data_IF_612045780266
#
_entry.id   IF_612045780266
#
_cell.length_a   1.000
_cell.length_b   1.000
_cell.length_c   1.000
_cell.angle_alpha   90.00
_cell.angle_beta   90.00
_cell.angle_gamma   90.00
#
_symmetry.space_group_name_H-M   'P 1'
#
loop_
_entity.id
_entity.type
_entity.pdbx_description
1 polymer ?
#
# COMPACT_ATOMS: atom_id res chain seq x y z
N UNK A 1 -5.27 4.12 -14.60
CA UNK A 1 -4.68 4.41 -13.46
C UNK A 1 -5.47 5.34 -12.66
N UNK A 2 -5.30 6.59 -12.59
CA UNK A 2 -6.12 7.85 -11.95
C UNK A 2 -7.81 7.29 -11.54
N UNK A 3 -8.40 6.72 -12.56
CA UNK A 3 -9.68 6.27 -12.29
C UNK A 3 -9.89 5.52 -11.21
N UNK A 4 -9.10 4.67 -11.22
CA UNK A 4 -9.42 3.23 -10.22
C UNK A 4 -9.09 3.90 -8.80
N UNK A 5 -8.30 4.74 -8.46
CA UNK A 5 -7.89 5.47 -6.93
C UNK A 5 -9.72 6.26 -6.39
N UNK A 6 -10.29 6.12 -7.60
CA UNK A 6 -11.78 6.44 -7.16
C UNK A 6 -12.65 5.53 -6.01
N UNK A 7 -12.23 4.48 -6.65
CA UNK A 7 -13.01 3.27 -5.55
C UNK A 7 -12.78 3.31 -4.14
N UNK A 8 -11.47 4.00 -3.84
CA UNK A 8 -10.78 4.58 -2.34
C UNK A 8 -11.28 5.72 -2.00
N UNK A 9 -12.11 6.46 -2.61
CA UNK A 9 -12.43 7.46 -2.33
C UNK A 9 -11.49 8.84 -2.56
N UNK A 10 -10.30 8.68 -3.34
CA UNK A 10 -9.48 9.65 -4.09
C UNK A 10 -9.83 9.99 -5.70
N UNK A 11 -10.03 11.15 -5.77
CA UNK A 11 -10.70 12.20 -6.91
C UNK A 11 -9.13 13.13 -7.59
N UNK A 12 -8.67 12.21 -8.59
CA UNK A 12 -7.48 13.07 -8.89
C UNK A 12 -8.48 13.68 -9.90
N UNK A 13 -7.51 15.14 -10.88
CA UNK A 13 -7.95 15.78 -11.71
C UNK A 13 -6.61 16.61 -11.63
N UNK A 14 -6.46 16.88 -13.43
CA UNK A 14 -5.02 17.36 -13.76
C UNK A 14 -5.52 19.43 -13.59
N UNK A 15 -4.43 19.77 -13.26
CA UNK A 15 -4.75 21.39 -13.04
C UNK A 15 -3.13 21.54 -13.06
N UNK A 16 -3.12 22.59 -14.48
CA UNK A 16 -1.84 22.88 -15.22
C UNK A 16 -0.49 21.96 -15.67
N UNK A 17 0.20 21.94 -15.00
CA UNK A 17 1.52 20.75 -15.26
C UNK A 17 1.26 19.75 -13.83
N UNK A 18 0.54 20.10 -12.85
CA UNK A 18 0.30 19.06 -12.04
C UNK A 18 -0.82 18.01 -12.01
N UNK A 19 -1.14 16.84 -10.68
CA UNK A 19 -2.23 16.29 -10.57
C UNK A 19 -2.86 16.41 -9.19
N UNK A 20 -3.70 17.42 -8.89
CA UNK A 20 -4.20 17.46 -7.87
C UNK A 20 -5.16 16.51 -7.36
N UNK A 21 -5.27 14.97 -6.29
CA UNK A 21 -6.15 14.56 -5.35
C UNK A 21 -6.47 14.24 -4.42
N UNK A 22 -7.55 15.09 -4.53
CA UNK A 22 -8.35 14.89 -2.95
C UNK A 22 -9.13 13.66 -2.55
N UNK A 23 -9.17 13.82 -1.48
CA UNK A 23 -9.89 12.32 -0.55
C UNK A 23 -11.03 12.64 0.17
N UNK A 24 -12.22 12.39 -0.52
CA UNK A 24 -13.43 12.62 0.62
C UNK A 24 -13.35 11.05 2.12
N UNK A 25 -13.23 11.64 3.02
CA UNK A 25 -12.82 10.71 4.00
C UNK A 25 -14.42 10.40 4.74
N UNK A 26 -15.10 10.77 4.27
CA UNK A 26 -16.57 9.98 4.32
C UNK A 26 -17.61 9.09 3.50
N UNK A 27 -16.75 8.44 2.63
CA UNK A 27 -17.15 7.51 1.53
C UNK A 27 -16.53 6.33 2.49
N UNK A 28 -18.24 5.32 2.73
CA UNK A 28 -17.65 3.88 2.90
C UNK A 28 -17.74 3.63 1.48
N UNK A 29 -16.36 2.63 1.38
CA UNK A 29 -16.10 2.18 -0.20
C UNK A 29 -16.06 0.56 0.17
N UNK A 30 -16.91 -0.26 -0.12
CA UNK A 30 -16.96 -1.62 -0.53
C UNK A 30 -15.91 -1.27 -1.72
N UNK A 31 -14.75 -2.27 -1.73
CA UNK A 31 -13.89 -1.90 -3.46
C UNK A 31 -13.89 -3.46 -3.22
N UNK A 32 -13.50 -4.32 -4.81
CA UNK A 32 -12.81 -5.68 -4.79
C UNK A 32 -11.87 -5.26 -6.24
N UNK A 33 -11.04 -5.48 -6.22
CA UNK A 33 -9.97 -5.32 -7.25
C UNK A 33 -9.33 -6.44 -7.84
N UNK A 34 -9.29 -7.20 -8.68
CA UNK A 34 -8.71 -7.75 -9.48
C UNK A 34 -7.54 -7.60 -10.25
N UNK A 35 -6.54 -8.31 -10.28
CA UNK A 35 -5.40 -8.03 -11.00
C UNK A 35 -4.97 -9.30 -12.18
N UNK A 36 -4.62 -8.42 -13.04
CA UNK A 36 -5.07 -8.83 -14.81
C UNK A 36 -4.31 -8.42 -15.90
N UNK A 37 -4.00 -8.85 -17.09
CA UNK A 37 -3.00 -8.36 -17.95
C UNK A 37 -4.28 -6.87 -18.49
N UNK A 38 -3.38 -5.79 -19.43
CA UNK A 38 -4.02 -4.22 -19.93
C UNK A 38 -5.50 -4.77 -20.67
N UNK A 39 -6.76 -4.01 -19.90
CA UNK A 39 -6.91 -3.05 -19.24
C UNK A 39 -7.53 -3.15 -17.71
N UNK A 40 -6.96 -4.83 -17.16
CA UNK A 40 -7.31 -4.65 -16.03
C UNK A 40 -6.23 -3.78 -14.72
N UNK A 41 -6.49 -4.25 -13.83
CA UNK A 41 -5.32 -3.30 -12.67
C UNK A 41 -4.28 -4.48 -12.65
N UNK A 42 -2.93 -3.43 -12.67
CA UNK A 42 -2.30 -4.07 -12.95
C UNK A 42 -1.13 -4.66 -11.38
N UNK A 43 -1.28 -5.67 -11.37
CA UNK A 43 -0.21 -6.96 -10.38
C UNK A 43 0.75 -5.94 -9.35
N UNK A 44 1.69 -5.25 -9.92
CA UNK A 44 2.51 -4.01 -9.44
C UNK A 44 2.42 -2.87 -8.64
N UNK A 45 1.03 -2.66 -8.75
CA UNK A 45 0.44 -1.86 -8.06
C UNK A 45 -0.12 -2.61 -6.62
N UNK A 46 -0.39 -4.15 -6.80
CA UNK A 46 -1.16 -5.00 -5.35
C UNK A 46 -0.83 -4.89 -4.28
N UNK A 47 0.50 -4.50 -3.74
CA UNK A 47 0.55 -4.37 -2.39
C UNK A 47 0.55 -3.02 -1.91
N UNK A 48 0.67 -2.10 -2.96
CA UNK A 48 0.45 -0.41 -2.56
C UNK A 48 -0.68 -0.57 -1.96
N UNK A 49 -1.58 -1.03 -2.85
CA UNK A 49 -3.42 -0.95 -2.61
C UNK A 49 -3.50 -1.97 -1.44
N UNK A 50 -2.87 -3.10 -1.40
CA UNK A 50 -3.47 -3.65 -0.28
C UNK A 50 -3.09 -3.00 1.19
N UNK A 51 -2.09 -2.45 0.81
CA UNK A 51 -1.45 -1.27 2.41
C UNK A 51 -2.67 -0.01 2.34
N UNK A 52 -2.66 0.58 1.26
CA UNK A 52 -4.20 1.67 1.40
C UNK A 52 -5.68 0.70 2.00
N UNK A 53 -5.98 -0.26 0.79
CA UNK A 53 -7.09 -0.59 1.83
C UNK A 53 -7.08 -1.12 3.48
N UNK A 54 -5.86 -1.65 3.75
CA UNK A 54 -5.56 -2.38 5.21
C UNK A 54 -6.44 -1.27 6.27
N UNK A 55 -5.47 0.70 5.61
CA UNK A 55 -5.97 1.74 6.04
C UNK A 55 -7.13 2.53 6.10
N UNK A 56 -7.94 2.17 5.15
CA UNK A 56 -8.88 2.59 4.43
C UNK A 56 -10.50 3.09 5.38
N UNK A 57 -10.31 1.95 6.74
CA UNK A 57 -11.35 1.48 7.26
C UNK A 57 -12.87 1.03 7.24
N UNK A 58 -12.67 0.26 5.66
CA UNK A 58 -13.61 -0.37 4.97
C UNK A 58 -13.16 -1.83 4.88
N UNK A 59 -14.45 -2.88 4.19
CA UNK A 59 -14.05 -4.19 3.86
C UNK A 59 -13.72 -4.12 2.19
N UNK A 60 -12.54 -4.36 1.44
CA UNK A 60 -11.84 -4.83 0.57
C UNK A 60 -11.63 -6.08 0.43
N UNK A 61 -11.93 -6.47 -1.16
CA UNK A 61 -10.91 -7.79 -1.92
C UNK A 61 -10.26 -7.49 -3.00
N UNK A 62 -8.97 -8.03 -2.42
CA UNK A 62 -7.88 -8.21 -3.38
C UNK A 62 -7.55 -9.33 -3.80
N UNK A 63 -7.99 -9.54 -5.53
CA UNK A 63 -7.68 -10.57 -6.27
C UNK A 63 -6.91 -11.05 -7.08
N UNK A 64 -5.38 -11.88 -6.53
CA UNK A 64 -4.54 -11.55 -7.50
C UNK A 64 -4.28 -13.04 -8.52
N UNK A 65 -4.52 -12.39 -9.43
CA UNK A 65 -4.05 -13.28 -10.54
C UNK A 65 -3.58 -13.37 -12.01
N UNK A 66 -2.19 -12.93 -11.51
CA UNK A 66 -1.07 -12.84 -12.16
C UNK A 66 0.20 -13.79 -11.74
N UNK A 67 0.37 -13.71 -10.09
CA UNK A 67 1.54 -14.28 -9.67
C UNK A 67 0.30 -15.36 -8.29
N UNK A 68 1.32 -16.57 -7.93
CA UNK A 68 0.10 -17.06 -7.29
C UNK A 68 1.07 -17.48 -5.57
N UNK A 69 1.61 -16.10 -5.70
CA UNK A 69 2.36 -15.85 -3.81
C UNK A 69 2.56 -14.76 -3.69
N UNK A 70 1.91 -13.69 -4.17
CA UNK A 70 2.03 -12.34 -4.35
C UNK A 70 1.57 -11.75 -2.84
N UNK A 71 1.23 -12.46 -1.97
CA UNK A 71 0.69 -12.14 -0.38
C UNK A 71 1.12 -11.83 0.66
N UNK A 72 2.86 -11.85 0.54
CA UNK A 72 3.84 -11.83 1.65
C UNK A 72 3.80 -10.57 2.20
N UNK A 73 3.52 -9.56 1.44
CA UNK A 73 2.87 -7.85 2.07
C UNK A 73 1.63 -8.44 3.22
N UNK A 74 0.92 -8.79 3.12
CA UNK A 74 -0.20 -9.20 3.91
C UNK A 74 0.37 -9.76 5.46
N UNK A 75 0.68 -10.71 5.11
CA UNK A 75 1.96 -11.17 6.78
C UNK A 75 2.70 -10.28 7.43
N UNK A 76 2.87 -9.58 6.60
CA UNK A 76 3.96 -8.33 7.60
C UNK A 76 3.25 -7.26 7.90
N UNK A 77 2.24 -6.81 6.71
CA UNK A 77 1.11 -5.98 7.37
C UNK A 77 0.18 -6.61 8.66
N UNK A 78 0.24 -7.23 8.55
CA UNK A 78 -0.72 -7.94 9.76
C UNK A 78 0.43 -8.06 11.15
N UNK A 79 1.68 -7.81 10.89
CA UNK A 79 2.31 -7.92 12.21
C UNK A 79 2.06 -6.00 12.57
N UNK A 80 2.32 -5.51 11.84
CA UNK A 80 1.69 -3.85 12.05
C UNK A 80 0.19 -3.59 12.59
N UNK A 81 -0.67 -5.00 13.33
CA UNK A 81 -2.09 -4.80 13.34
C UNK A 81 -3.17 -4.44 12.16
N UNK A 82 -2.77 -4.91 11.04
CA UNK A 82 -3.73 -5.33 9.78
C UNK A 82 -4.53 -6.23 10.17
N UNK A 83 -5.67 -6.04 9.36
CA UNK A 83 -6.95 -7.72 9.51
C UNK A 83 -6.95 -8.12 8.24
N UNK A 84 -6.48 -8.86 7.34
CA UNK A 84 -6.10 -9.10 6.18
C UNK A 84 -6.09 -10.67 6.72
N UNK A 85 -7.04 -11.36 5.51
CA UNK A 85 -6.93 -12.54 5.89
C UNK A 85 -6.39 -13.34 4.20
N UNK A 86 -5.62 -14.12 3.99
CA UNK A 86 -5.19 -14.30 2.62
C UNK A 86 -5.87 -16.25 2.66
N UNK A 87 -7.01 -15.92 1.29
CA UNK A 87 -7.35 -17.74 1.07
C UNK A 87 -6.71 -17.92 -0.54
N UNK A 88 -5.90 -18.39 -0.84
CA UNK A 88 -5.59 -18.73 -2.32
C UNK A 88 -4.69 -17.64 -3.23
N UNK A 89 -6.20 -17.23 -4.03
CA UNK A 89 -5.81 -15.71 -5.08
C UNK A 89 -6.57 -14.56 -4.21
N UNK A 90 -7.02 -14.97 -3.01
CA UNK A 90 -8.10 -13.36 -2.19
C UNK A 90 -7.23 -13.49 -1.28
N UNK A 91 -7.21 -11.66 -0.67
CA UNK A 91 -7.05 -11.51 0.05
C UNK A 91 -8.49 -10.61 0.71
N UNK A 92 -9.05 -11.04 2.02
CA UNK A 92 -10.04 -10.34 2.59
C UNK A 92 -9.20 -9.26 3.04
N UNK A 93 -9.07 -7.78 3.32
CA UNK A 93 -9.21 -6.96 3.97
C UNK A 93 -9.98 -6.08 4.78
N UNK A 94 -10.00 -5.89 5.95
CA UNK A 94 -11.17 -5.57 6.96
C UNK A 94 -9.85 -4.11 7.30
N UNK A 95 -10.10 -3.45 6.72
CA UNK A 95 -9.46 -2.38 6.94
C UNK A 95 -9.48 -1.43 8.26
N UNK A 96 -8.23 -0.74 8.76
CA UNK A 96 -8.29 -0.85 10.03
C UNK A 96 -7.60 0.95 9.82
N UNK A 97 -8.61 2.07 10.53
CA UNK A 97 -8.36 3.54 10.37
C UNK A 97 -6.49 3.58 10.91
N UNK A 98 -5.66 2.58 11.90
CA UNK A 98 -4.64 2.97 12.18
C UNK A 98 -3.73 1.72 12.71
N UNK A 99 -2.34 1.92 12.13
CA UNK A 99 -1.79 0.72 12.19
C UNK A 99 -0.87 0.93 13.43
N UNK A 100 -0.38 -0.24 14.08
CA UNK A 100 0.75 -0.11 15.35
C UNK A 100 2.30 0.17 15.02
N UNK A 101 3.05 0.54 15.49
CA UNK A 101 5.00 0.56 15.08
C UNK A 101 4.92 -1.12 15.16
N UNK A 102 6.03 -1.59 14.76
CA UNK A 102 7.16 -2.39 14.67
C UNK A 102 8.32 -2.82 13.66
N UNK A 103 8.37 -4.01 13.60
CA UNK A 103 9.52 -4.23 12.71
C UNK A 103 8.88 -5.34 11.46
N UNK A 104 9.13 -5.33 10.30
CA UNK A 104 8.34 -5.47 8.87
C UNK A 104 9.86 -6.19 8.42
N UNK A 105 9.77 -6.99 7.44
CA UNK A 105 10.77 -7.21 6.18
C UNK A 105 10.63 -6.99 4.67
N UNK A 106 11.06 -6.31 4.05
CA UNK A 106 10.62 -6.31 2.63
C UNK A 106 11.09 -7.43 2.02
N UNK A 107 10.29 -8.64 1.41
CA UNK A 107 10.75 -9.60 0.64
C UNK A 107 10.90 -9.03 -0.67
N UNK A 108 10.31 -7.91 -1.30
CA UNK A 108 10.57 -7.79 -2.90
C UNK A 108 10.26 -6.11 -3.25
N UNK A 109 10.82 -5.57 -4.10
CA UNK A 109 10.52 -4.46 -4.55
C UNK A 109 8.77 -3.26 -3.95
N UNK A 110 8.18 -4.09 -4.66
CA UNK A 110 6.62 -3.15 -4.53
C UNK A 110 6.33 -3.47 -3.55
N UNK A 111 6.15 -4.84 -2.48
CA UNK A 111 5.97 -5.17 -1.12
C UNK A 111 6.63 -4.25 -0.05
N UNK A 112 7.65 -3.99 -0.65
CA UNK A 112 8.77 -3.08 0.60
C UNK A 112 8.51 -1.03 0.59
N UNK A 113 8.02 -1.32 -0.86
CA UNK A 113 7.27 0.18 -0.67
C UNK A 113 6.43 0.72 -0.44
N UNK A 114 5.28 -1.01 -0.31
CA UNK A 114 4.13 -0.95 0.61
C UNK A 114 4.46 -1.13 2.18
N UNK A 115 5.22 -1.38 2.36
CA UNK A 115 5.50 -1.25 3.95
C UNK A 115 5.80 -0.02 4.41
N UNK A 116 7.05 0.82 3.32
CA UNK A 116 7.07 1.93 4.28
C UNK A 116 5.83 3.10 3.85
N UNK A 117 4.97 2.92 2.98
CA UNK A 117 3.87 3.85 2.82
C UNK A 117 2.63 3.27 4.11
N UNK A 118 2.70 1.65 4.44
CA UNK A 118 2.35 1.36 5.57
C UNK A 118 2.54 2.13 6.80
N UNK A 119 3.63 2.15 7.10
CA UNK A 119 4.34 2.82 7.94
C UNK A 119 4.11 4.47 8.68
N UNK A 120 3.69 5.49 6.84
CA UNK A 120 2.98 6.40 7.41
C UNK A 120 1.67 6.53 8.35
N UNK A 121 0.77 5.27 8.20
CA UNK A 121 -0.01 5.44 9.36
C UNK A 121 -0.20 4.24 10.56
N UNK A 122 1.14 4.63 10.89
CA UNK A 122 1.33 3.94 12.05
C UNK A 122 1.10 4.83 13.35
N UNK A 123 0.96 3.97 14.20
CA UNK A 123 0.50 5.20 15.74
C UNK A 123 2.16 5.40 16.42
N UNK A 124 3.03 4.39 15.50
CA UNK A 124 4.14 4.52 16.36
C UNK A 124 5.59 3.82 15.30
N UNK A 125 6.74 4.11 15.40
CA UNK A 125 7.66 3.94 14.63
C UNK A 125 7.74 2.67 13.99
N UNK A 126 7.90 2.46 12.68
CA UNK A 126 7.74 0.96 11.93
C UNK A 126 9.28 1.11 11.61
N UNK A 127 9.90 -0.20 11.59
CA UNK A 127 11.26 -0.29 10.93
C UNK A 127 11.02 -1.18 9.56
N UNK A 128 11.36 -0.80 8.75
CA UNK A 128 11.23 -1.94 7.30
C UNK A 128 12.56 -2.46 6.99
N UNK A 129 13.19 -3.41 7.07
CA UNK A 129 14.11 -3.89 7.04
C UNK A 129 14.20 -4.60 5.69
N UNK A 130 15.39 -4.83 4.83
CA UNK A 130 15.52 -5.13 3.61
C UNK A 130 15.24 -4.08 2.81
N UNK A 131 15.72 -2.91 2.63
CA UNK A 131 15.73 -1.60 1.93
C UNK A 131 16.81 -1.73 0.66
N UNK A 132 17.54 -3.01 0.34
CA UNK A 132 17.52 -3.33 -0.94
C UNK A 132 17.30 -3.37 -1.85
N UNK A 133 16.01 -3.90 -1.64
CA UNK A 133 15.35 -4.03 -2.65
C UNK A 133 14.00 -3.17 -2.70
N UNK A 134 14.17 -2.56 -2.33
CA UNK A 134 13.44 -0.80 -2.64
C UNK A 134 14.24 -0.14 -3.35
N UNK A 135 15.33 -0.15 -3.35
CA UNK A 135 16.43 0.98 -3.33
C UNK A 135 16.51 0.44 -5.44
N UNK A 136 16.16 -0.67 -5.42
CA UNK A 136 16.10 -1.25 -6.97
C UNK A 136 15.01 -0.88 -8.42
N UNK A 137 13.78 -0.17 -8.03
CA UNK A 137 12.82 0.54 -8.63
C UNK A 137 12.64 1.58 -7.69
N UNK A 138 12.58 2.08 -6.42
CA UNK A 138 12.66 3.20 -5.96
C UNK A 138 14.05 4.52 -5.76
N UNK A 139 14.00 5.59 -6.89
CA UNK A 139 15.20 6.13 -6.61
C UNK A 139 14.92 7.20 -5.31
N UNK A 140 15.64 6.65 -4.36
CA UNK A 140 15.53 7.70 -3.08
C UNK A 140 14.30 7.81 -2.13
N UNK A 141 13.37 6.99 -2.21
CA UNK A 141 12.28 6.54 -1.60
C UNK A 141 12.25 7.05 -0.55
N UNK A 142 12.95 7.30 0.73
CA UNK A 142 12.93 8.06 2.30
C UNK A 142 13.24 9.34 1.85
N UNK A 143 14.07 10.01 0.75
CA UNK A 143 13.61 11.60 0.76
C UNK A 143 13.14 12.22 0.39
N UNK A 144 12.47 11.45 -1.15
CA UNK A 144 11.37 11.86 -1.59
C UNK A 144 9.97 12.05 -0.58
N UNK A 145 9.62 10.74 0.34
CA UNK A 145 8.63 11.13 1.34
C UNK A 145 9.02 12.15 1.86
N UNK A 146 10.11 12.37 2.74
CA UNK A 146 10.45 13.41 3.46
C UNK A 146 10.22 14.47 2.86
N UNK A 147 10.17 14.95 1.72
CA UNK A 147 10.10 16.45 0.77
C UNK A 147 8.69 16.21 0.80
N UNK A 148 7.76 15.11 0.59
CA UNK A 148 6.26 15.24 1.01
C UNK A 148 5.75 15.65 2.72
N UNK A 149 6.33 15.65 3.44
CA UNK A 149 6.41 16.07 4.73
C UNK A 149 6.08 15.02 6.07
N UNK A 150 6.91 13.43 5.23
CA UNK A 150 6.66 12.39 5.95
C UNK A 150 8.13 12.68 6.90
N UNK A 151 8.24 11.59 7.93
CA UNK A 151 9.17 11.39 8.38
C UNK A 151 10.15 10.10 8.50
N UNK A 152 10.51 9.76 7.76
CA UNK A 152 11.69 8.76 7.32
C UNK A 152 12.95 8.71 7.59
N UNK A 153 13.54 7.80 7.90
CA UNK A 153 15.09 7.89 8.07
C UNK A 153 15.76 6.41 7.99
N UNK A 154 16.73 6.81 6.58
CA UNK A 154 17.36 5.53 6.13
C UNK A 154 18.57 5.43 7.46
N UNK A 155 18.52 3.49 8.40
CA UNK A 155 19.87 3.75 9.30
C UNK A 155 20.83 2.56 8.01
N UNK A 156 21.67 3.32 8.37
CA UNK A 156 23.14 2.45 7.66
C UNK A 156 23.43 1.39 8.83
N UNK A 157 23.14 0.06 8.83
CA UNK A 157 23.52 -1.18 9.52
C UNK A 157 25.33 -1.32 9.26
#
# INVERSE_FOLDING_TARGET
>A
MLFRSGYLGAHPYYSGEGVIINTDRRRKLECAISTGPFPEFPTDMQSIFLALMAVSGNFCIMEENVFDTRFNTAYELNKLGADIVVDGKLAYVYGRRQLHGGVVTAGDLRGGAALVLAGLFADSPVTVNGYEYIQRGYEDLPENLCRLGAVVTKQCI
#
